data_IF_640521420181
#
_entry.id   IF_640521420181
#
_cell.length_a   1.000
_cell.length_b   1.000
_cell.length_c   1.000
_cell.angle_alpha   90.00
_cell.angle_beta   90.00
_cell.angle_gamma   90.00
#
_symmetry.space_group_name_H-M   'P 1'
#
loop_
_entity.id
_entity.type
_entity.pdbx_description
1 polymer ?
#
# COMPACT_ATOMS: atom_id res chain seq x y z
N UNK A 1 3.44 28.82 -16.92
CA UNK A 1 3.41 27.48 -16.43
C UNK A 1 5.23 27.07 -16.45
N UNK A 2 5.48 26.04 -15.43
CA UNK A 2 7.18 25.78 -16.34
C UNK A 2 6.55 24.91 -15.84
N UNK A 3 7.00 24.00 -17.45
CA UNK A 3 7.06 22.34 -18.17
C UNK A 3 7.45 21.44 -17.23
N UNK A 4 6.27 20.64 -16.82
CA UNK A 4 7.19 19.58 -15.96
C UNK A 4 8.02 18.58 -16.36
N UNK A 5 9.51 18.87 -15.98
CA UNK A 5 10.49 17.98 -16.54
C UNK A 5 10.14 16.27 -16.20
N UNK A 6 9.79 15.96 -16.89
CA UNK A 6 9.70 14.33 -16.96
C UNK A 6 10.86 13.59 -16.87
N UNK A 7 12.00 13.86 -17.55
CA UNK A 7 13.09 13.48 -17.50
C UNK A 7 14.05 13.61 -16.07
N UNK A 8 14.05 15.16 -15.81
CA UNK A 8 14.35 15.19 -14.71
C UNK A 8 13.83 14.68 -13.18
N UNK A 9 12.12 14.21 -13.27
CA UNK A 9 12.00 13.45 -12.66
C UNK A 9 12.38 12.17 -12.37
N UNK A 10 12.75 11.68 -13.58
CA UNK A 10 12.88 10.72 -13.90
C UNK A 10 14.66 9.82 -13.39
N UNK A 11 15.19 10.93 -13.48
CA UNK A 11 16.44 10.65 -13.03
C UNK A 11 16.50 11.20 -11.24
N UNK A 12 15.68 11.72 -10.58
CA UNK A 12 15.61 12.35 -9.34
C UNK A 12 14.94 10.64 -8.18
N UNK A 13 13.98 10.29 -9.14
CA UNK A 13 13.12 8.96 -8.92
C UNK A 13 14.18 7.97 -8.88
N UNK A 14 15.37 7.82 -10.05
CA UNK A 14 16.25 6.79 -10.33
C UNK A 14 17.19 6.97 -8.73
N UNK A 15 17.47 8.13 -8.65
CA UNK A 15 19.29 8.27 -7.95
C UNK A 15 18.11 8.14 -6.50
N UNK A 16 17.04 8.73 -5.78
CA UNK A 16 16.22 8.46 -4.40
C UNK A 16 16.31 6.97 -4.17
N UNK A 17 16.01 5.88 -5.53
CA UNK A 17 15.50 4.68 -5.16
C UNK A 17 17.02 3.80 -5.43
N UNK A 18 17.72 4.11 -5.89
CA UNK A 18 18.89 3.36 -6.15
C UNK A 18 18.78 2.44 -7.63
N UNK A 19 18.12 2.86 -8.07
CA UNK A 19 17.84 2.05 -9.61
C UNK A 19 17.88 2.72 -10.81
N UNK A 20 18.24 1.99 -11.96
CA UNK A 20 18.34 2.57 -13.16
C UNK A 20 17.48 3.17 -13.98
N UNK A 21 17.26 4.49 -14.65
CA UNK A 21 16.64 5.32 -15.59
C UNK A 21 15.42 4.33 -16.71
N UNK A 22 16.81 3.10 -17.23
CA UNK A 22 14.89 2.62 -17.90
C UNK A 22 14.37 1.72 -17.38
N UNK A 23 14.76 1.48 -16.45
CA UNK A 23 13.21 0.94 -15.11
C UNK A 23 12.18 1.66 -15.06
N UNK A 24 12.33 2.79 -15.64
CA UNK A 24 11.34 3.87 -14.61
C UNK A 24 10.65 4.45 -16.19
N UNK A 25 9.39 4.40 -16.20
CA UNK A 25 8.67 5.29 -17.18
C UNK A 25 7.30 5.98 -16.72
N UNK A 26 7.20 7.29 -17.91
CA UNK A 26 5.80 8.00 -16.97
C UNK A 26 4.52 7.60 -17.79
N UNK A 27 3.79 7.35 -17.01
CA UNK A 27 2.26 7.44 -18.10
C UNK A 27 1.29 8.58 -17.31
N UNK A 28 1.45 9.56 -18.82
CA UNK A 28 0.72 10.38 -19.25
C UNK A 28 -0.68 10.92 -18.12
N UNK A 29 -1.60 9.82 -19.16
CA UNK A 29 -2.97 10.07 -18.88
C UNK A 29 -3.26 9.16 -17.38
N UNK A 30 -2.30 9.34 -16.64
CA UNK A 30 -2.57 8.66 -15.01
C UNK A 30 -1.24 9.63 -14.21
N UNK A 31 -0.60 10.42 -14.99
CA UNK A 31 -0.11 11.00 -13.97
C UNK A 31 1.37 10.31 -12.95
N UNK A 32 1.78 9.37 -13.65
CA UNK A 32 2.51 8.51 -12.72
C UNK A 32 3.65 7.55 -13.31
N UNK A 33 4.65 7.32 -12.51
CA UNK A 33 6.05 7.10 -13.12
C UNK A 33 6.05 5.47 -12.61
N UNK A 34 6.01 4.70 -13.43
CA UNK A 34 6.19 3.01 -13.49
C UNK A 34 7.32 2.76 -13.52
N UNK A 35 7.82 1.86 -12.59
CA UNK A 35 8.83 1.18 -12.11
C UNK A 35 8.94 -0.02 -12.05
N UNK A 36 9.55 -0.99 -13.32
CA UNK A 36 9.50 -1.98 -13.74
C UNK A 36 10.67 -2.97 -13.51
N UNK A 37 10.11 -4.12 -12.36
CA UNK A 37 11.27 -5.44 -12.95
C UNK A 37 12.80 -5.16 -11.98
N UNK A 38 12.52 -4.43 -10.18
CA UNK A 38 13.71 -4.29 -10.05
C UNK A 38 13.61 -4.49 -8.76
N UNK A 39 14.69 -4.92 -7.74
CA UNK A 39 14.33 -4.90 -6.54
C UNK A 39 15.02 -3.53 -5.68
N UNK A 40 13.73 -3.10 -5.02
CA UNK A 40 14.19 -1.76 -4.23
C UNK A 40 15.18 -1.31 -3.29
N UNK A 41 16.46 -1.20 -3.18
CA UNK A 41 17.13 -1.75 -2.39
C UNK A 41 17.25 -0.68 -1.19
N UNK A 42 16.82 0.49 -1.11
CA UNK A 42 16.80 1.28 -0.22
C UNK A 42 15.46 1.78 0.67
N UNK A 43 14.91 0.96 1.61
CA UNK A 43 13.55 1.55 2.58
C UNK A 43 13.81 1.79 3.64
N UNK A 44 13.82 3.26 4.07
CA UNK A 44 13.69 3.64 5.35
C UNK A 44 13.80 5.37 5.37
N UNK A 45 14.87 5.59 4.50
CA UNK A 45 15.65 7.28 4.93
C UNK A 45 15.44 8.06 3.79
N UNK A 46 14.85 7.66 2.79
CA UNK A 46 14.71 8.87 1.37
C UNK A 46 13.53 9.27 1.59
N UNK A 47 12.64 9.52 2.00
CA UNK A 47 11.45 9.46 2.41
C UNK A 47 10.49 10.52 1.32
N UNK A 48 11.30 11.34 1.18
CA UNK A 48 10.54 12.19 -0.18
C UNK A 48 10.50 12.05 -1.47
N UNK A 49 10.59 10.80 -1.94
CA UNK A 49 10.30 10.35 -3.37
C UNK A 49 8.76 9.97 -3.18
N UNK A 50 8.35 9.65 -2.30
CA UNK A 50 6.93 8.86 -2.48
C UNK A 50 6.27 10.45 -1.91
N UNK A 51 6.37 11.61 -1.63
CA UNK A 51 5.88 12.38 -1.35
C UNK A 51 5.31 13.51 -2.38
N UNK A 52 6.61 13.51 -3.50
CA UNK A 52 7.02 14.42 -4.58
C UNK A 52 5.91 13.95 -5.82
N UNK A 53 6.19 12.39 -5.88
CA UNK A 53 5.46 11.83 -7.31
C UNK A 53 4.67 10.64 -6.75
N UNK A 54 3.84 10.15 -7.57
CA UNK A 54 2.57 8.91 -7.89
C UNK A 54 3.24 7.89 -8.47
N UNK A 55 3.90 6.59 -7.32
CA UNK A 55 4.36 5.71 -8.30
C UNK A 55 3.71 4.51 -8.47
N UNK A 56 4.25 3.79 -9.19
CA UNK A 56 3.75 2.25 -9.36
C UNK A 56 4.50 1.60 -9.85
N UNK A 57 4.75 0.32 -8.67
CA UNK A 57 5.78 -0.07 -8.84
C UNK A 57 4.82 -1.84 -9.26
N UNK A 58 5.39 -2.16 -10.86
CA UNK A 58 5.44 -3.17 -11.36
C UNK A 58 5.87 -4.07 -11.54
N UNK A 59 6.00 -5.46 -10.62
CA UNK A 59 6.98 -6.81 -10.56
C UNK A 59 8.08 -6.52 -10.02
N UNK A 60 7.71 -5.81 -9.02
CA UNK A 60 9.19 -5.27 -8.06
C UNK A 60 9.19 -6.63 -7.14
N UNK A 61 10.66 -6.30 -6.49
CA UNK A 61 10.74 -6.91 -4.96
C UNK A 61 10.81 -5.77 -4.17
N UNK A 62 10.48 -5.75 -3.07
CA UNK A 62 9.96 -4.35 -2.08
C UNK A 62 10.65 -5.18 -0.81
N UNK A 63 12.04 -5.07 -0.46
CA UNK A 63 12.73 -5.38 0.89
C UNK A 63 11.96 -5.50 2.30
N UNK A 64 11.76 -4.23 2.80
CA UNK A 64 11.03 -3.50 3.85
C UNK A 64 10.90 -2.56 4.04
N UNK A 65 9.32 -2.07 3.90
CA UNK A 65 8.57 -0.46 3.89
C UNK A 65 8.05 0.15 5.18
N UNK A 66 8.09 1.05 5.26
CA UNK A 66 7.64 1.60 6.68
C UNK A 66 7.36 3.21 5.69
N UNK A 67 5.96 3.76 5.75
CA UNK A 67 5.05 4.54 5.26
C UNK A 67 4.66 5.34 6.67
N UNK A 68 5.74 6.57 7.10
CA UNK A 68 5.56 6.95 8.48
C UNK A 68 4.64 9.02 8.48
N UNK A 69 4.28 9.04 6.73
CA UNK A 69 3.94 10.56 6.66
C UNK A 69 3.08 10.93 5.53
N UNK A 70 2.75 11.90 4.76
CA UNK A 70 1.66 11.96 3.57
C UNK A 70 2.77 11.68 2.77
N UNK A 71 2.05 10.77 1.61
CA UNK A 71 2.94 10.30 0.42
C UNK A 71 1.82 10.43 -0.63
N UNK A 72 1.96 10.66 -1.95
CA UNK A 72 1.33 10.86 -3.05
C UNK A 72 1.04 9.39 -3.45
N UNK A 73 -0.01 9.16 -4.57
CA UNK A 73 -0.47 7.68 -4.98
C UNK A 73 0.28 7.02 -5.16
N UNK A 74 0.87 5.57 -3.86
CA UNK A 74 2.04 4.34 -4.17
C UNK A 74 1.02 2.92 -4.45
N UNK A 75 1.05 2.94 -5.94
CA UNK A 75 0.28 1.64 -6.26
C UNK A 75 1.56 0.48 -6.75
N UNK A 76 1.43 -0.72 -5.89
CA UNK A 76 1.88 -2.07 -6.01
C UNK A 76 1.37 -2.89 -7.07
N UNK A 77 1.61 -3.69 -7.63
CA UNK A 77 1.16 -4.71 -8.51
C UNK A 77 2.13 -5.59 -9.03
N UNK A 78 1.62 -6.79 -8.81
CA UNK A 78 2.41 -7.96 -9.00
C UNK A 78 3.75 -8.25 -8.41
N UNK A 79 3.77 -7.21 -7.24
CA UNK A 79 5.15 -7.17 -6.10
C UNK A 79 5.56 -8.09 -5.25
N UNK A 80 6.65 -8.66 -4.99
CA UNK A 80 6.90 -9.19 -3.68
C UNK A 80 7.66 -8.35 -2.75
N UNK A 81 6.65 -8.93 -1.32
CA UNK A 81 7.28 -8.14 -0.54
C UNK A 81 8.17 -8.93 0.88
N UNK A 82 9.47 -8.91 0.71
CA UNK A 82 10.14 -9.78 1.46
C UNK A 82 10.60 -10.27 3.22
N UNK A 83 10.41 -8.56 3.40
CA UNK A 83 9.58 -8.02 4.55
C UNK A 83 8.43 -7.21 5.09
N UNK A 84 8.30 -6.75 6.19
CA UNK A 84 6.90 -6.23 6.76
C UNK A 84 6.75 -5.33 5.39
N UNK A 85 5.71 -4.83 5.48
CA UNK A 85 5.52 -3.38 4.70
C UNK A 85 4.58 -2.71 6.13
N UNK A 86 4.92 -1.27 6.73
CA UNK A 86 3.77 -1.24 7.87
C UNK A 86 3.79 0.31 7.38
N UNK A 87 2.44 0.51 7.51
CA UNK A 87 1.63 2.31 7.62
C UNK A 87 2.09 2.13 9.32
N UNK A 88 1.64 3.99 9.25
CA UNK A 88 1.82 4.42 10.80
C UNK A 88 2.04 5.63 10.58
N UNK A 89 2.22 6.36 12.26
CA UNK A 89 2.19 7.56 12.55
C UNK A 89 1.64 8.76 11.37
N UNK A 90 2.03 9.62 11.03
CA UNK A 90 1.44 11.03 10.34
C UNK A 90 0.93 10.25 8.92
N UNK A 91 0.79 9.50 8.40
CA UNK A 91 0.40 8.78 7.30
C UNK A 91 -0.80 9.47 6.32
N UNK A 92 -0.86 10.20 5.53
CA UNK A 92 -2.59 10.50 4.91
C UNK A 92 -1.84 10.36 3.42
N UNK A 93 -2.81 9.37 2.89
CA UNK A 93 -2.03 8.79 1.39
C UNK A 93 -3.14 8.03 0.49
N UNK A 94 -3.12 7.67 -0.34
CA UNK A 94 -3.67 6.97 -1.19
C UNK A 94 -2.58 5.69 -1.68
N UNK A 95 -3.21 4.42 -1.07
CA UNK A 95 -2.36 3.24 -1.28
C UNK A 95 -3.24 2.19 -2.09
N UNK A 96 -2.44 1.40 -3.14
CA UNK A 96 -3.17 0.31 -3.76
C UNK A 96 -2.52 -0.65 -4.23
N UNK A 97 -2.55 -1.81 -3.97
CA UNK A 97 -1.57 -3.17 -3.51
C UNK A 97 -2.87 -4.42 -4.67
N UNK A 98 -1.98 -4.54 -5.65
CA UNK A 98 -3.08 -5.61 -6.58
C UNK A 98 -2.19 -6.80 -6.56
N UNK A 99 -2.67 -8.24 -6.53
CA UNK A 99 -1.91 -9.36 -7.16
C UNK A 99 -0.31 -9.75 -6.61
N UNK A 100 -0.13 -9.31 -5.48
CA UNK A 100 1.31 -9.28 -4.65
C UNK A 100 1.33 -10.14 -3.77
N UNK A 101 2.45 -10.87 -3.76
CA UNK A 101 2.87 -11.36 -2.37
C UNK A 101 3.48 -10.82 -0.91
N UNK A 102 3.14 -11.17 0.52
CA UNK A 102 3.85 -11.15 1.35
C UNK A 102 4.55 -11.92 2.24
N UNK A 103 5.32 -11.97 2.35
CA UNK A 103 6.39 -12.97 3.09
C UNK A 103 6.68 -12.87 4.61
N UNK A 104 5.96 -11.77 4.88
CA UNK A 104 6.19 -11.56 6.24
C UNK A 104 4.86 -10.33 6.50
N UNK A 105 4.57 -9.73 7.39
CA UNK A 105 3.43 -8.93 7.88
C UNK A 105 3.06 -7.50 7.30
N UNK A 106 1.72 -7.57 6.76
CA UNK A 106 1.08 -6.28 6.23
C UNK A 106 0.39 -5.56 7.69
N UNK A 107 1.03 -4.27 7.94
CA UNK A 107 0.45 -3.52 8.98
C UNK A 107 0.36 -2.09 8.81
N UNK A 108 -0.87 -1.97 9.55
CA UNK A 108 -2.03 -0.27 9.31
C UNK A 108 -1.75 -0.10 10.95
N UNK A 109 -0.97 1.23 11.83
CA UNK A 109 -0.58 1.12 12.92
C UNK A 109 -1.26 2.73 13.28
N UNK A 110 -1.93 3.01 14.09
CA UNK A 110 -1.60 4.24 14.85
C UNK A 110 -1.47 5.20 14.27
N UNK A 111 -2.17 5.56 13.21
CA UNK A 111 -2.37 6.26 11.67
C UNK A 111 -2.77 7.99 12.79
N UNK A 112 -2.57 8.73 13.09
CA UNK A 112 -2.86 9.89 13.87
C UNK A 112 -3.97 10.93 13.08
N UNK A 113 -3.52 10.96 11.59
CA UNK A 113 -4.23 11.32 10.62
C UNK A 113 -5.24 10.53 9.54
N UNK A 114 -6.57 10.88 9.48
CA UNK A 114 -7.54 10.10 8.83
C UNK A 114 -6.82 10.09 7.34
N UNK A 115 -7.05 8.26 7.06
CA UNK A 115 -6.37 7.72 5.97
C UNK A 115 -7.49 8.09 4.69
N UNK A 116 -7.04 8.71 3.65
CA UNK A 116 -7.90 8.74 2.40
C UNK A 116 -8.43 7.50 1.66
N UNK A 117 -7.14 6.93 1.38
CA UNK A 117 -7.87 5.43 0.69
C UNK A 117 -6.57 4.75 1.00
N UNK A 118 -6.72 3.37 1.35
CA UNK A 118 -6.21 1.74 1.17
C UNK A 118 -6.95 0.91 0.28
N UNK A 119 -6.43 0.28 -0.76
CA UNK A 119 -7.01 -0.63 -1.45
C UNK A 119 -5.91 -1.18 -1.70
N UNK A 120 -6.77 -2.70 -0.86
CA UNK A 120 -5.88 -4.31 -1.17
C UNK A 120 -6.37 -5.55 -1.97
N UNK A 121 -6.24 -5.90 -3.01
CA UNK A 121 -7.08 -7.18 -4.09
C UNK A 121 -5.93 -8.00 -4.34
N UNK A 122 -6.72 -8.80 -4.45
CA UNK A 122 -5.92 -10.67 -4.80
C UNK A 122 -4.01 -11.05 -4.31
N UNK A 123 -4.43 -10.30 -3.11
CA UNK A 123 -3.13 -10.67 -2.60
C UNK A 123 -2.75 -12.07 -1.51
N UNK A 124 -1.66 -12.35 -1.74
CA UNK A 124 -1.40 -13.56 -0.45
C UNK A 124 -0.51 -12.96 1.01
N UNK A 125 -1.19 -12.96 1.67
CA UNK A 125 -1.04 -12.55 2.93
C UNK A 125 -0.42 -13.82 3.87
N UNK A 126 0.65 -13.52 4.68
CA UNK A 126 0.56 -14.61 6.31
C UNK A 126 0.20 -13.84 7.35
N UNK A 127 0.46 -12.79 7.67
CA UNK A 127 0.37 -12.04 8.75
C UNK A 127 -0.37 -10.26 8.13
N UNK A 128 -1.67 -10.34 8.75
CA UNK A 128 -2.24 -8.82 8.29
C UNK A 128 -2.88 -8.48 10.17
N UNK A 129 -2.35 -6.92 9.86
CA UNK A 129 -2.76 -6.26 11.27
C UNK A 129 -3.00 -5.02 11.34
N UNK A 130 -4.16 -4.98 11.20
CA UNK A 130 -4.66 -3.22 11.61
C UNK A 130 -5.40 -2.68 12.37
N UNK A 131 -4.66 -1.38 13.24
CA UNK A 131 -5.03 -1.35 14.35
C UNK A 131 -5.27 0.19 14.87
N UNK A 132 -6.11 0.88 15.48
CA UNK A 132 -6.10 1.99 16.10
C UNK A 132 -6.30 3.39 14.67
N UNK A 133 -6.81 3.06 13.56
CA UNK A 133 -6.80 3.87 12.78
C UNK A 133 -8.53 4.05 12.10
N UNK A 134 -8.20 5.73 12.05
CA UNK A 134 -9.52 6.63 11.40
C UNK A 134 -9.38 6.09 9.69
N UNK A 135 -9.85 5.16 8.46
CA UNK A 135 -10.12 5.16 6.91
C UNK A 135 -10.94 5.57 6.83
N UNK A 136 -10.95 6.86 5.87
CA UNK A 136 -12.11 6.59 4.72
C UNK A 136 -12.70 6.08 3.99
N UNK A 137 -11.83 5.56 3.03
CA UNK A 137 -12.25 4.35 2.10
C UNK A 137 -10.89 3.42 2.30
N UNK A 138 -11.84 1.68 2.96
CA UNK A 138 -11.03 0.52 3.11
C UNK A 138 -11.41 -0.57 2.11
N UNK A 139 -10.31 -0.85 1.07
CA UNK A 139 -11.37 -1.88 -0.06
C UNK A 139 -9.99 -2.92 0.51
N UNK A 140 -10.86 -3.97 0.48
CA UNK A 140 -9.86 -5.23 1.04
C UNK A 140 -10.54 -6.69 0.19
N UNK A 141 -10.04 -7.21 -0.27
CA UNK A 141 -11.17 -7.70 -1.81
C UNK A 141 -9.66 -9.12 -2.10
N UNK A 142 -10.95 -10.33 -2.69
CA UNK A 142 -9.95 -11.51 -2.67
C UNK A 142 -8.92 -12.01 -2.16
N UNK A 143 -8.64 -11.69 -1.19
CA UNK A 143 -7.29 -11.57 -0.35
C UNK A 143 -7.01 -13.10 -0.11
N UNK A 144 -5.94 -13.76 -0.19
CA UNK A 144 -5.56 -15.21 0.75
C UNK A 144 -4.85 -14.91 1.61
N UNK A 145 -4.89 -15.14 3.02
CA UNK A 145 -4.85 -14.74 4.33
C UNK A 145 -4.40 -16.01 5.15
N UNK A 146 -3.12 -16.05 6.04
CA UNK A 146 -2.98 -16.55 6.78
C UNK A 146 -3.75 -16.49 8.50
N UNK A 147 -3.14 -15.42 8.71
CA UNK A 147 -3.51 -14.81 10.20
C UNK A 147 -3.92 -13.63 9.92
N UNK A 148 -4.90 -12.78 10.60
CA UNK A 148 -5.83 -11.68 9.85
C UNK A 148 -6.31 -11.04 11.88
N UNK A 149 -5.61 -9.81 11.79
CA UNK A 149 -6.01 -9.22 13.25
C UNK A 149 -6.81 -7.77 12.98
N UNK A 150 -7.95 -6.90 12.51
CA UNK A 150 -8.22 -5.69 13.03
C UNK A 150 -8.97 -5.54 14.38
N UNK A 151 -8.00 -4.32 14.67
CA UNK A 151 -9.02 -4.03 16.00
C UNK A 151 -9.20 -2.48 15.84
N UNK A 152 -9.98 -1.94 17.03
CA UNK A 152 -10.22 -0.40 17.35
C UNK A 152 -10.24 0.67 16.19
N UNK A 153 -10.78 0.13 14.20
CA UNK A 153 -10.44 0.66 13.66
C UNK A 153 -11.81 1.88 13.39
N UNK A 154 -11.78 2.90 12.73
CA UNK A 154 -13.33 3.83 12.30
C UNK A 154 -12.92 4.39 11.30
N UNK A 155 -14.19 3.56 10.33
CA UNK A 155 -14.43 3.53 8.88
C UNK A 155 -15.42 4.35 8.58
N UNK A 156 -14.63 5.73 7.77
CA UNK A 156 -15.63 6.85 7.93
C UNK A 156 -16.42 7.06 6.30
N UNK A 157 -16.24 6.20 5.73
CA UNK A 157 -16.88 6.46 4.21
C UNK A 157 -17.44 4.97 4.01
N UNK A 158 -16.11 4.31 3.11
CA UNK A 158 -16.70 2.99 2.21
C UNK A 158 -15.58 1.68 3.33
N UNK A 159 -16.38 0.74 3.33
CA UNK A 159 -15.00 -0.63 3.69
C UNK A 159 -15.70 -1.68 3.41
N UNK A 160 -15.23 -2.31 2.40
CA UNK A 160 -15.10 -3.11 1.93
C UNK A 160 -14.25 -4.60 2.29
N UNK A 161 -14.75 -5.90 2.11
CA UNK A 161 -14.38 -6.79 2.57
C UNK A 161 -15.08 -7.94 2.40
N UNK A 162 -14.31 -8.46 0.95
CA UNK A 162 -15.06 -9.17 -0.09
C UNK A 162 -14.35 -10.15 -0.51
N UNK A 163 -14.74 -11.61 -0.58
CA UNK A 163 -14.15 -12.48 -0.91
C UNK A 163 -12.39 -12.96 -0.66
N UNK A 164 -12.18 -12.55 0.73
CA UNK A 164 -11.63 -13.12 1.00
C UNK A 164 -11.47 -14.26 1.60
N UNK A 165 -10.03 -15.30 1.52
CA UNK A 165 -10.28 -16.73 2.16
C UNK A 165 -9.09 -15.95 3.27
N UNK A 166 -9.17 -16.83 4.28
CA UNK A 166 -8.85 -16.86 5.90
C UNK A 166 -8.04 -18.27 5.77
N UNK A 167 -7.41 -18.84 6.29
CA UNK A 167 -6.57 -20.26 6.28
C UNK A 167 -6.64 -20.37 7.95
N UNK A 168 -6.07 -19.24 8.81
CA UNK A 168 -5.84 -19.48 10.13
C UNK A 168 -6.48 -18.74 11.32
N UNK A 169 -6.42 -17.53 11.75
CA UNK A 169 -6.69 -16.84 12.58
C UNK A 169 -7.73 -15.53 12.15
N UNK A 170 -8.73 -15.49 12.63
CA UNK A 170 -9.76 -14.00 12.01
C UNK A 170 -9.97 -13.51 13.07
N UNK A 171 -9.36 -12.31 13.70
CA UNK A 171 -9.94 -11.57 14.36
C UNK A 171 -10.21 -10.15 14.26
N UNK A 172 -11.97 -9.99 14.16
CA UNK A 172 -12.24 -8.52 14.19
C UNK A 172 -12.69 -7.85 15.62
N UNK A 173 -12.00 -7.11 16.16
CA UNK A 173 -13.20 -6.60 17.37
C UNK A 173 -12.87 -5.40 17.48
N UNK A 174 -14.20 -4.40 17.91
CA UNK A 174 -14.06 -3.01 18.23
C UNK A 174 -14.11 -2.19 16.89
N UNK A 175 -14.46 -2.56 15.61
CA UNK A 175 -14.45 -1.66 14.44
C UNK A 175 -15.31 -1.00 14.03
N UNK A 176 -15.86 -0.08 13.77
CA UNK A 176 -17.14 0.84 13.76
C UNK A 176 -16.87 1.62 12.01
N UNK A 177 -18.03 1.09 11.43
CA UNK A 177 -18.19 1.07 10.38
C UNK A 177 -19.18 2.48 10.26
N UNK A 178 -19.04 3.28 9.04
CA UNK A 178 -20.49 4.13 8.42
C UNK A 178 -20.95 3.71 7.50
N UNK A 179 -20.26 2.85 6.33
CA UNK A 179 -21.20 1.78 4.95
C UNK A 179 -19.87 0.93 5.33
N UNK A 180 -20.37 -0.73 5.19
CA UNK A 180 -19.75 -1.84 5.64
C UNK A 180 -20.44 -2.53 4.24
N UNK A 181 -20.08 -3.15 3.31
CA UNK A 181 -19.89 -4.54 2.48
C UNK A 181 -19.06 -5.45 3.24
N UNK A 182 -19.86 -6.62 3.18
CA UNK A 182 -18.66 -7.87 2.95
C UNK A 182 -19.73 -9.18 2.97
N UNK A 183 -19.15 -9.38 1.87
CA UNK A 183 -19.52 -10.78 0.98
C UNK A 183 -18.53 -11.98 0.48
N UNK A 184 -19.06 -13.06 0.44
CA UNK A 184 -18.57 -14.44 -0.43
C UNK A 184 -16.77 -14.38 0.70
N UNK A 185 -16.65 -14.14 1.67
CA UNK A 185 -15.62 -14.61 2.84
C UNK A 185 -15.45 -15.95 2.85
N UNK A 186 -14.66 -16.86 2.78
CA UNK A 186 -14.27 -18.30 3.02
C UNK A 186 -13.58 -18.18 4.08
N UNK A 187 -14.14 -18.97 5.08
CA UNK A 187 -13.52 -19.18 6.49
C UNK A 187 -12.90 -21.02 6.81
#
# INVERSE_FOLDING_TARGET
MEEFDKEQAIADIAEKLNIQKDKISYIEHSDLFQINDCVIPVIADNIKVFQEYNLYFYRCTIPNLILEITTKSLEFKMCCFESSFIIRNNFDGYISIQDSIFEKDFGIFWVKKEIYKINVCKNIFKDVSIFENKILNFNFEENSIQNISICNNLFTKEAYFNANSFNYECIFFKNSFENLSFYEANF
#
